data_IF_427091070343
#
_entry.id   IF_427091070343
#
_cell.length_a   1.000
_cell.length_b   1.000
_cell.length_c   1.000
_cell.angle_alpha   90.00
_cell.angle_beta   90.00
_cell.angle_gamma   90.00
#
_symmetry.space_group_name_H-M   'P 1'
#
loop_
_entity.id
_entity.type
_entity.pdbx_description
1 polymer ?
#
# COMPACT_ATOMS: atom_id res chain seq x y z
N UNK A 1 -5.93 -14.34 5.94
CA UNK A 1 -5.89 -14.30 4.13
C UNK A 1 -5.23 -15.86 3.97
N UNK A 2 -5.81 -16.25 2.83
CA UNK A 2 -4.81 -17.59 2.52
C UNK A 2 -4.12 -17.37 1.63
N UNK A 3 -2.55 -18.05 2.13
CA UNK A 3 -1.85 -18.31 1.24
C UNK A 3 -1.99 -18.48 -0.38
N UNK A 4 -1.27 -17.66 -1.25
CA UNK A 4 -1.19 -18.73 -2.49
C UNK A 4 -0.07 -19.19 -2.79
N UNK A 5 -0.54 -20.06 -3.70
CA UNK A 5 0.38 -20.92 -4.63
C UNK A 5 1.00 -20.13 -5.79
N UNK A 6 2.02 -20.68 -6.40
CA UNK A 6 2.72 -19.98 -7.68
C UNK A 6 1.41 -20.80 -8.52
N UNK A 7 1.65 -19.25 -9.55
CA UNK A 7 0.44 -19.42 -10.38
C UNK A 7 -0.73 -19.77 -10.11
N UNK A 8 -1.00 -18.91 -8.89
CA UNK A 8 -2.24 -18.51 -8.18
C UNK A 8 -2.54 -17.17 -8.30
N UNK A 9 -3.74 -16.89 -8.62
CA UNK A 9 -4.22 -15.57 -8.23
C UNK A 9 -5.84 -15.66 -7.48
N UNK A 10 -6.37 -14.24 -6.44
CA UNK A 10 -6.69 -14.40 -5.93
C UNK A 10 -7.81 -13.38 -6.04
N UNK A 11 -9.05 -13.06 -7.41
CA UNK A 11 -9.55 -12.16 -7.37
C UNK A 11 -10.83 -11.89 -6.79
N UNK A 12 -10.49 -10.66 -6.20
CA UNK A 12 -11.28 -10.11 -4.86
C UNK A 12 -11.80 -11.33 -4.22
N UNK A 13 -11.02 -12.73 -3.58
CA UNK A 13 -12.09 -13.38 -2.83
C UNK A 13 -12.11 -14.92 -3.66
N UNK A 14 -12.23 -15.18 -4.94
CA UNK A 14 -12.50 -15.83 -5.76
C UNK A 14 -11.03 -16.49 -6.08
N UNK A 15 -10.37 -17.90 -5.56
CA UNK A 15 -9.21 -18.22 -6.37
C UNK A 15 -9.05 -18.90 -7.71
N UNK A 16 -8.70 -18.29 -8.32
CA UNK A 16 -8.28 -18.94 -9.51
C UNK A 16 -6.70 -19.35 -10.02
N UNK A 17 -6.47 -19.94 -11.15
CA UNK A 17 -5.17 -20.63 -11.89
C UNK A 17 -5.06 -21.69 -11.59
N UNK A 18 -3.73 -21.77 -10.98
CA UNK A 18 -2.84 -23.44 -10.65
C UNK A 18 -3.48 -24.40 -9.89
N UNK A 19 -3.96 -25.71 -10.13
CA UNK A 19 -5.10 -26.34 -9.42
C UNK A 19 -6.39 -25.89 -8.87
N UNK A 20 -6.60 -24.85 -9.85
CA UNK A 20 -8.67 -24.72 -9.00
C UNK A 20 -9.12 -25.10 -10.57
N UNK A 21 -10.78 -24.72 -10.36
CA UNK A 21 -11.46 -24.97 -11.26
C UNK A 21 -11.61 -23.98 -12.49
N UNK A 22 -10.57 -22.82 -12.34
CA UNK A 22 -10.52 -21.36 -13.17
C UNK A 22 -9.13 -21.63 -13.89
N UNK A 23 -9.21 -21.93 -14.49
CA UNK A 23 -7.57 -22.02 -15.81
C UNK A 23 -7.33 -20.91 -15.86
N UNK A 24 -6.61 -20.06 -15.90
CA UNK A 24 -6.09 -19.15 -15.91
C UNK A 24 -4.96 -19.13 -17.54
N UNK A 25 -5.27 -18.18 -18.87
CA UNK A 25 -4.33 -18.52 -20.43
C UNK A 25 -3.35 -17.72 -20.33
N UNK A 26 -4.30 -16.31 -20.02
CA UNK A 26 -3.27 -15.30 -19.77
C UNK A 26 -3.31 -14.33 -19.01
N UNK A 27 -2.39 -13.15 -18.36
CA UNK A 27 -2.68 -11.83 -17.73
C UNK A 27 -2.17 -11.19 -18.38
N UNK A 28 -2.46 -10.16 -18.79
CA UNK A 28 -2.40 -8.24 -19.23
C UNK A 28 -2.45 -7.38 -18.04
N UNK A 29 -1.09 -6.49 -18.18
CA UNK A 29 -0.86 -5.47 -17.62
C UNK A 29 -0.34 -5.28 -16.20
N UNK A 30 0.59 -6.51 -15.94
CA UNK A 30 1.15 -6.70 -14.85
C UNK A 30 2.99 -5.94 -15.28
N UNK A 31 2.97 -5.21 -16.41
CA UNK A 31 4.05 -4.68 -16.86
C UNK A 31 3.95 -3.20 -16.08
N UNK A 32 4.71 -2.50 -16.68
CA UNK A 32 4.36 -0.89 -16.47
C UNK A 32 3.08 -0.71 -16.54
N UNK A 33 2.34 0.64 -16.12
CA UNK A 33 0.93 1.06 -16.43
C UNK A 33 1.21 1.91 -17.24
N UNK A 34 0.20 2.40 -17.90
CA UNK A 34 -0.37 3.38 -19.24
C UNK A 34 0.70 4.62 -18.34
N UNK A 35 0.83 5.69 -19.40
CA UNK A 35 1.46 7.22 -19.15
C UNK A 35 0.12 7.64 -19.91
N UNK A 36 -0.13 8.97 -19.03
CA UNK A 36 -0.42 10.02 -19.47
C UNK A 36 0.69 10.97 -19.92
N UNK A 37 0.47 11.37 -20.75
CA UNK A 37 1.85 12.19 -21.38
C UNK A 37 1.62 13.40 -21.58
N UNK A 38 2.55 14.16 -21.62
CA UNK A 38 2.33 15.38 -21.84
C UNK A 38 3.35 16.58 -22.36
N UNK A 39 4.16 16.03 -23.68
CA UNK A 39 4.59 16.24 -24.66
C UNK A 39 4.23 17.03 -25.67
N UNK A 40 4.97 18.77 -25.92
CA UNK A 40 4.67 19.32 -26.11
C UNK A 40 5.16 19.25 -28.35
N UNK A 41 4.12 19.48 -29.33
CA UNK A 41 5.10 19.70 -30.41
C UNK A 41 5.73 20.47 -30.85
N UNK A 42 7.15 20.53 -31.20
CA UNK A 42 8.18 22.08 -31.17
C UNK A 42 7.34 22.61 -32.57
N UNK A 43 7.43 23.81 -32.66
CA UNK A 43 6.30 24.53 -33.41
C UNK A 43 7.73 24.93 -34.50
N UNK A 44 8.89 24.78 -34.71
CA UNK A 44 10.10 25.54 -35.04
C UNK A 44 10.96 24.51 -35.98
N UNK A 45 10.74 23.33 -35.37
CA UNK A 45 11.68 22.44 -36.03
C UNK A 45 11.41 21.16 -35.62
N UNK A 46 11.68 20.00 -36.01
CA UNK A 46 11.52 18.66 -35.75
C UNK A 46 11.38 18.62 -34.45
N UNK A 47 10.54 17.32 -34.15
CA UNK A 47 10.52 16.80 -32.54
C UNK A 47 9.31 17.46 -31.92
N UNK A 48 9.55 17.11 -30.36
CA UNK A 48 8.93 17.54 -29.40
C UNK A 48 9.63 18.29 -28.16
N UNK A 49 9.22 18.85 -27.32
CA UNK A 49 9.79 19.54 -25.85
C UNK A 49 8.78 18.40 -24.98
N UNK A 50 9.66 17.70 -23.99
CA UNK A 50 9.03 16.46 -22.86
C UNK A 50 8.89 16.97 -22.16
N UNK A 51 7.07 16.78 -22.17
CA UNK A 51 6.21 16.89 -20.80
C UNK A 51 6.66 15.94 -19.48
N UNK A 52 5.33 16.69 -18.59
CA UNK A 52 5.61 15.93 -17.27
C UNK A 52 4.57 14.14 -17.56
N UNK A 53 5.24 12.95 -17.35
CA UNK A 53 4.63 11.74 -17.67
C UNK A 53 4.13 11.26 -16.26
N UNK A 54 3.09 10.43 -16.10
CA UNK A 54 2.23 10.20 -14.79
C UNK A 54 1.45 9.09 -15.50
N UNK A 55 1.88 8.01 -14.07
CA UNK A 55 1.41 6.75 -14.50
C UNK A 55 -0.57 6.89 -14.13
N UNK A 56 -1.42 6.37 -15.51
CA UNK A 56 -2.72 6.41 -15.19
C UNK A 56 -2.74 5.22 -14.10
N UNK A 57 -4.07 4.35 -13.89
CA UNK A 57 -4.56 3.70 -13.26
C UNK A 57 -4.40 2.44 -13.96
N UNK A 58 -3.77 1.26 -13.26
CA UNK A 58 -2.82 0.26 -13.92
C UNK A 58 -4.63 -0.98 -14.47
N UNK A 59 -4.68 -1.53 -15.90
CA UNK A 59 -5.70 -2.03 -15.63
C UNK A 59 -4.95 -3.65 -16.10
N UNK A 60 -5.41 -4.21 -15.28
CA UNK A 60 -4.85 -5.98 -15.55
C UNK A 60 -6.06 -6.67 -15.96
N UNK A 61 -5.88 -7.28 -16.93
CA UNK A 61 -6.95 -8.39 -17.88
C UNK A 61 -6.57 -9.72 -17.63
N UNK A 62 -7.34 -10.64 -17.19
CA UNK A 62 -6.81 -11.81 -17.32
C UNK A 62 -8.03 -12.64 -17.86
N UNK A 63 -7.23 -13.69 -19.27
CA UNK A 63 -8.22 -14.23 -19.92
C UNK A 63 -7.92 -15.83 -19.15
N UNK A 64 -9.37 -16.73 -18.85
CA UNK A 64 -9.42 -17.40 -17.90
C UNK A 64 -10.90 -18.32 -18.59
N UNK A 65 -10.96 -19.29 -17.83
CA UNK A 65 -12.07 -20.13 -18.28
C UNK A 65 -12.28 -21.29 -17.02
N UNK A 66 -13.43 -21.67 -16.88
CA UNK A 66 -14.13 -22.56 -16.10
C UNK A 66 -13.69 -23.29 -16.42
N UNK A 67 -13.78 -24.52 -15.81
CA UNK A 67 -13.54 -26.48 -16.31
C UNK A 67 -14.04 -27.25 -15.11
N UNK A 68 -15.18 -27.35 -15.25
CA UNK A 68 -15.56 -28.58 -14.37
C UNK A 68 -16.25 -29.95 -15.21
N UNK A 69 -15.38 -30.60 -15.75
CA UNK A 69 -15.77 -31.41 -17.10
C UNK A 69 -17.10 -32.56 -16.75
N UNK A 70 -17.98 -32.21 -17.34
CA UNK A 70 -18.82 -33.27 -17.01
C UNK A 70 -20.30 -32.35 -16.40
N UNK A 71 -19.70 -31.67 -15.52
CA UNK A 71 -20.80 -30.71 -14.41
C UNK A 71 -20.95 -29.55 -15.24
N UNK A 72 -22.31 -29.42 -15.62
CA UNK A 72 -22.38 -27.75 -16.16
C UNK A 72 -23.28 -26.99 -14.46
N UNK A 73 -23.65 -27.32 -13.87
CA UNK A 73 -23.95 -27.04 -12.71
C UNK A 73 -22.93 -26.03 -12.29
N UNK A 74 -21.91 -27.31 -11.29
CA UNK A 74 -20.97 -26.73 -11.34
C UNK A 74 -20.10 -25.26 -11.94
N UNK A 75 -20.36 -25.28 -13.29
CA UNK A 75 -19.11 -24.61 -14.41
C UNK A 75 -20.62 -23.31 -13.59
N UNK A 76 -21.59 -23.29 -13.83
CA UNK A 76 -22.54 -22.23 -13.57
C UNK A 76 -22.56 -21.24 -11.84
N UNK A 77 -22.77 -22.39 -11.02
CA UNK A 77 -22.03 -21.76 -10.04
C UNK A 77 -21.13 -21.04 -9.62
N UNK A 78 -20.08 -21.67 -10.48
CA UNK A 78 -18.85 -20.83 -10.19
C UNK A 78 -18.65 -19.86 -10.98
N UNK A 79 -19.51 -19.84 -12.28
CA UNK A 79 -19.59 -18.20 -12.93
C UNK A 79 -20.47 -17.75 -11.85
N UNK A 80 -20.76 -17.72 -11.04
CA UNK A 80 -22.38 -16.58 -10.58
C UNK A 80 -21.27 -16.60 -8.66
N UNK A 81 -20.31 -17.40 -8.57
CA UNK A 81 -19.57 -16.57 -7.96
C UNK A 81 -18.47 -15.41 -8.36
N UNK A 82 -17.89 -16.09 -8.99
CA UNK A 82 -17.24 -14.47 -10.00
C UNK A 82 -17.83 -13.50 -9.99
N UNK A 83 -19.39 -13.24 -10.49
CA UNK A 83 -19.70 -12.33 -10.83
C UNK A 83 -20.31 -11.55 -9.65
N UNK A 84 -20.39 -12.32 -8.29
CA UNK A 84 -21.21 -12.03 -7.41
C UNK A 84 -19.93 -10.98 -6.68
N UNK A 85 -18.53 -11.47 -6.91
CA UNK A 85 -17.42 -10.36 -6.63
C UNK A 85 -17.61 -8.88 -7.32
N UNK A 86 -17.73 -9.24 -8.24
CA UNK A 86 -17.87 -7.92 -9.19
C UNK A 86 -19.05 -7.20 -9.03
N UNK A 87 -20.39 -7.69 -8.65
CA UNK A 87 -21.50 -7.11 -8.09
C UNK A 87 -21.68 -6.71 -6.51
N UNK A 88 -20.52 -7.02 -5.61
CA UNK A 88 -20.15 -6.64 -4.46
C UNK A 88 -20.86 -5.18 -4.11
N UNK A 89 -21.68 -4.75 -3.56
CA UNK A 89 -22.34 -3.48 -3.24
C UNK A 89 -21.53 -2.40 -2.71
N UNK A 90 -21.05 -3.06 -1.29
CA UNK A 90 -20.33 -2.85 -0.34
C UNK A 90 -19.22 -2.41 -0.92
N UNK A 91 -18.21 -2.27 -2.34
CA UNK A 91 -17.27 -2.37 -2.88
C UNK A 91 -17.78 -1.21 -4.01
N UNK A 92 -18.67 -1.33 -4.82
CA UNK A 92 -19.57 -0.53 -5.86
C UNK A 92 -19.71 0.49 -5.76
N UNK A 93 -20.63 0.07 -4.14
CA UNK A 93 -20.98 1.99 -3.99
C UNK A 93 -20.89 2.49 -2.82
N UNK A 94 -19.89 2.55 -2.53
CA UNK A 94 -19.05 2.53 -1.23
C UNK A 94 -17.76 3.72 -2.12
N UNK A 95 -17.74 5.09 -1.85
CA UNK A 95 -16.89 5.99 -2.04
C UNK A 95 -15.24 5.51 -1.54
N UNK A 96 -14.42 5.54 -2.14
CA UNK A 96 -12.81 4.66 -1.59
C UNK A 96 -13.00 3.36 -1.17
N UNK A 97 -14.16 2.66 -0.96
CA UNK A 97 -13.66 0.82 -0.98
C UNK A 97 -13.30 0.72 -2.01
N UNK A 98 -12.37 -0.62 -1.91
CA UNK A 98 -11.49 -1.29 -2.57
C UNK A 98 -11.49 -2.55 -3.16
N UNK A 99 -11.37 -3.27 -4.27
CA UNK A 99 -11.15 -4.67 -3.62
C UNK A 99 -9.53 -4.96 -4.23
N UNK A 100 -9.09 -6.31 -3.63
CA UNK A 100 -7.79 -6.71 -4.17
C UNK A 100 -7.66 -8.11 -4.92
N UNK A 101 -6.32 -7.70 -6.04
CA UNK A 101 -6.26 -8.76 -6.58
C UNK A 101 -4.95 -9.17 -6.29
N UNK A 102 -4.99 -10.46 -5.99
CA UNK A 102 -3.47 -10.68 -5.03
C UNK A 102 -2.71 -11.46 -6.46
N UNK A 103 -1.78 -11.61 -6.55
CA UNK A 103 -1.40 -12.92 -7.44
C UNK A 103 0.28 -13.27 -7.03
N UNK A 104 0.39 -14.57 -7.49
CA UNK A 104 1.66 -15.23 -6.94
C UNK A 104 2.45 -15.62 -8.38
N UNK A 105 3.11 -14.90 -8.99
CA UNK A 105 4.28 -15.11 -9.78
C UNK A 105 5.04 -16.40 -9.28
N UNK A 106 6.03 -17.70 -9.93
CA UNK A 106 6.73 -18.23 -9.55
C UNK A 106 8.33 -17.05 -9.52
N UNK A 107 8.88 -17.69 -7.69
CA UNK A 107 10.33 -17.34 -7.64
C UNK A 107 9.82 -15.83 -6.76
N UNK A 108 8.72 -15.37 -6.71
CA UNK A 108 8.45 -14.28 -6.10
C UNK A 108 7.30 -14.23 -4.72
N UNK A 109 7.21 -12.96 -4.36
CA UNK A 109 6.52 -13.23 -3.12
C UNK A 109 5.11 -12.82 -3.78
N UNK A 110 4.44 -12.45 -3.14
CA UNK A 110 2.22 -12.60 -3.46
C UNK A 110 2.77 -11.16 -3.38
N UNK A 111 1.94 -10.39 -4.50
CA UNK A 111 1.81 -9.31 -5.03
C UNK A 111 0.59 -8.83 -4.77
N UNK A 112 -0.48 -7.45 -4.41
CA UNK A 112 -1.26 -6.95 -3.88
C UNK A 112 -1.87 -5.52 -5.30
N UNK A 113 -2.79 -5.72 -5.85
CA UNK A 113 -2.91 -4.11 -6.47
C UNK A 113 -4.65 -3.93 -5.18
N UNK A 114 -4.77 -2.50 -4.88
CA UNK A 114 -6.10 -2.34 -4.93
C UNK A 114 -7.09 -1.52 -5.43
N UNK A 115 -8.39 -1.84 -6.06
CA UNK A 115 -9.03 -1.36 -7.46
C UNK A 115 -10.09 -1.67 -7.07
N UNK A 116 -10.79 -1.98 -8.60
CA UNK A 116 -12.03 -2.17 -9.00
C UNK A 116 -12.75 -2.97 -9.88
N UNK A 117 -13.04 -4.29 -9.94
CA UNK A 117 -13.56 -4.63 -10.76
C UNK A 117 -14.31 -3.88 -11.93
N UNK A 118 -13.64 -4.34 -13.11
CA UNK A 118 -14.45 -3.72 -14.33
C UNK A 118 -15.32 -4.87 -14.98
N UNK A 119 -14.85 -5.67 -15.09
CA UNK A 119 -15.24 -6.70 -15.58
C UNK A 119 -15.18 -8.65 -15.35
N UNK A 120 -15.95 -8.36 -14.94
CA UNK A 120 -16.32 -10.38 -15.00
C UNK A 120 -17.61 -11.04 -15.17
N UNK A 121 -17.41 -11.46 -16.95
CA UNK A 121 -18.06 -12.29 -17.55
C UNK A 121 -17.65 -13.03 -17.96
N UNK A 122 -18.75 -14.24 -18.23
CA UNK A 122 -18.64 -15.07 -19.35
C UNK A 122 -18.37 -14.61 -20.83
N UNK A 123 -17.43 -14.61 -21.67
CA UNK A 123 -16.85 -14.44 -23.14
C UNK A 123 -18.24 -15.40 -23.52
N UNK A 124 -18.44 -16.58 -23.64
CA UNK A 124 -19.63 -17.60 -23.90
C UNK A 124 -20.10 -18.55 -22.99
N UNK A 125 -21.52 -18.41 -23.02
CA UNK A 125 -22.11 -20.37 -22.12
C UNK A 125 -22.32 -21.27 -23.26
N UNK A 126 -22.18 -20.93 -24.64
CA UNK A 126 -22.37 -22.13 -25.53
C UNK A 126 -21.94 -23.33 -25.14
N UNK A 127 -21.17 -23.51 -24.32
CA UNK A 127 -19.87 -24.79 -24.01
C UNK A 127 -20.18 -25.05 -22.71
N UNK A 128 -21.68 -24.50 -21.79
CA UNK A 128 -21.63 -24.44 -20.52
C UNK A 128 -22.33 -25.78 -20.33
N UNK A 129 -22.76 -26.81 -21.00
CA UNK A 129 -23.12 -27.64 -21.45
C UNK A 129 -21.90 -29.16 -21.35
N UNK A 130 -20.85 -28.41 -21.43
CA UNK A 130 -19.38 -29.55 -21.17
C UNK A 130 -19.19 -29.25 -20.28
N UNK A 131 -19.36 -28.40 -19.30
CA UNK A 131 -18.70 -27.54 -17.95
C UNK A 131 -17.25 -26.88 -18.29
N UNK A 132 -17.24 -26.09 -19.76
CA UNK A 132 -16.49 -25.43 -20.68
C UNK A 132 -17.14 -23.73 -20.15
N UNK A 133 -16.60 -22.71 -19.74
CA UNK A 133 -17.10 -21.50 -19.55
C UNK A 133 -16.07 -20.76 -19.93
N UNK A 134 -15.55 -19.82 -21.06
CA UNK A 134 -14.44 -18.79 -21.46
C UNK A 134 -14.61 -17.54 -20.34
N UNK A 135 -13.81 -17.12 -19.83
CA UNK A 135 -14.24 -15.87 -19.07
C UNK A 135 -13.05 -14.36 -19.67
N UNK A 136 -13.68 -13.49 -19.90
CA UNK A 136 -12.88 -11.84 -19.79
C UNK A 136 -13.32 -11.49 -18.21
N UNK A 137 -12.35 -11.29 -17.10
CA UNK A 137 -11.91 -10.56 -16.38
C UNK A 137 -10.84 -9.66 -16.33
N UNK A 138 -11.23 -8.18 -15.50
CA UNK A 138 -10.85 -7.11 -15.76
C UNK A 138 -10.42 -6.52 -14.06
N UNK A 139 -9.90 -5.77 -13.90
CA UNK A 139 -9.15 -5.13 -12.57
C UNK A 139 -8.48 -4.24 -13.39
N UNK A 140 -9.21 -3.27 -12.70
CA UNK A 140 -8.16 -1.75 -12.55
C UNK A 140 -7.76 -1.21 -11.31
N UNK A 141 -6.77 -1.02 -11.02
CA UNK A 141 -5.83 -0.85 -9.84
C UNK A 141 -5.75 0.53 -9.72
N UNK A 142 -6.21 1.48 -8.74
CA UNK A 142 -6.28 3.10 -8.57
C UNK A 142 -5.19 3.55 -8.52
N UNK A 143 -3.95 2.85 -7.94
CA UNK A 143 -2.05 3.27 -7.45
C UNK A 143 -2.21 1.67 -8.45
N UNK A 144 -0.90 2.69 -9.23
CA UNK A 144 -0.73 1.45 -10.50
C UNK A 144 0.81 0.30 -9.98
N UNK A 145 1.00 0.99 -8.83
CA UNK A 145 1.88 0.14 -8.19
C UNK A 145 1.57 -1.31 -7.61
N UNK A 146 2.36 -2.20 -7.82
CA UNK A 146 1.89 -3.54 -6.81
C UNK A 146 2.59 -3.60 -5.31
N UNK A 147 1.81 -4.00 -4.36
CA UNK A 147 2.33 -3.72 -3.41
C UNK A 147 2.46 -4.97 -3.04
N UNK A 148 2.97 -5.16 -1.53
CA UNK A 148 3.40 -6.69 -0.40
C UNK A 148 1.83 -7.16 -0.04
N UNK A 149 1.49 -8.25 -0.28
CA UNK A 149 0.55 -8.63 0.78
C UNK A 149 0.74 -8.51 2.01
N UNK A 150 1.60 -8.69 2.32
CA UNK A 150 1.83 -8.67 3.79
C UNK A 150 2.42 -7.03 4.32
N UNK A 151 1.58 -6.42 5.31
CA UNK A 151 1.65 -5.48 6.03
C UNK A 151 2.94 -5.25 6.69
N UNK A 152 4.06 -4.65 6.71
CA UNK A 152 5.27 -4.44 7.66
C UNK A 152 5.13 -3.15 8.01
N UNK A 153 5.41 -2.83 9.47
CA UNK A 153 5.51 -2.33 10.65
C UNK A 153 6.68 -2.08 11.17
N UNK A 154 6.39 -0.77 12.02
CA UNK A 154 7.41 -0.50 13.27
C UNK A 154 6.94 0.25 13.86
N UNK A 155 7.19 0.00 15.61
CA UNK A 155 6.61 0.75 16.20
C UNK A 155 7.80 1.66 17.36
N UNK A 156 7.48 2.18 17.37
CA UNK A 156 8.76 3.60 18.21
C UNK A 156 8.23 4.10 19.75
N UNK A 157 8.86 3.62 20.81
CA UNK A 157 8.65 4.44 21.45
C UNK A 157 9.13 6.07 21.30
N UNK A 158 8.74 7.38 21.97
CA UNK A 158 9.80 8.18 21.96
C UNK A 158 11.18 8.44 22.39
N UNK A 159 11.71 8.65 21.20
CA UNK A 159 13.70 8.76 21.57
C UNK A 159 13.79 9.80 22.81
N UNK A 160 14.17 8.92 23.46
CA UNK A 160 14.85 9.59 24.77
C UNK A 160 16.29 10.20 24.58
N UNK A 161 16.87 9.46 23.34
CA UNK A 161 18.57 9.66 23.33
C UNK A 161 18.89 11.36 22.73
N UNK A 162 17.76 12.13 22.35
CA UNK A 162 17.90 13.63 22.00
C UNK A 162 17.86 14.37 22.98
N UNK A 163 17.03 13.97 24.21
CA UNK A 163 17.03 14.98 25.27
C UNK A 163 18.68 15.47 25.57
N UNK A 164 19.11 16.76 25.05
CA UNK A 164 19.75 17.38 24.88
C UNK A 164 19.85 17.87 26.70
N UNK A 165 19.11 17.68 27.45
CA UNK A 165 19.43 17.61 29.12
C UNK A 165 20.74 17.23 29.67
N UNK A 166 21.97 18.03 29.64
CA UNK A 166 22.91 17.99 30.51
C UNK A 166 22.76 16.95 31.94
N UNK A 167 23.65 15.94 31.84
CA UNK A 167 23.98 15.17 32.93
C UNK A 167 24.27 16.52 34.21
N UNK A 168 23.16 16.25 35.21
CA UNK A 168 23.55 17.46 36.25
C UNK A 168 23.22 16.23 37.69
N UNK A 169 24.78 16.10 38.04
CA UNK A 169 25.04 15.37 39.29
C UNK A 169 26.74 14.74 39.46
N UNK A 170 27.55 15.24 40.26
CA UNK A 170 28.97 15.40 40.38
C UNK A 170 29.47 14.10 39.93
N UNK A 171 30.34 13.90 38.83
CA UNK A 171 30.39 12.61 38.09
C UNK A 171 31.40 11.74 38.80
N UNK A 172 31.65 10.52 39.01
CA UNK A 172 32.84 10.11 39.59
C UNK A 172 33.64 9.18 38.04
N UNK A 173 34.19 9.53 37.62
CA UNK A 173 35.00 8.64 36.32
C UNK A 173 35.30 6.91 37.06
N UNK A 174 35.14 6.08 36.13
CA UNK A 174 35.40 6.07 34.46
C UNK A 174 34.03 6.15 33.96
N UNK A 175 33.43 7.12 33.44
CA UNK A 175 32.21 7.38 32.47
C UNK A 175 32.60 6.98 30.95
N UNK A 176 31.79 5.51 30.66
CA UNK A 176 32.08 4.84 29.41
C UNK A 176 30.84 5.72 29.01
N UNK A 177 30.31 6.16 27.78
CA UNK A 177 29.55 6.64 27.09
C UNK A 177 29.44 5.38 26.11
N UNK A 178 28.26 4.36 26.45
CA UNK A 178 28.30 3.18 25.44
C UNK A 178 28.39 3.09 24.13
N UNK A 179 29.19 2.74 23.40
CA UNK A 179 28.69 2.61 21.87
C UNK A 179 27.46 2.18 21.29
N UNK A 180 26.76 3.38 20.97
CA UNK A 180 25.30 2.96 20.37
C UNK A 180 26.13 2.14 19.03
N UNK A 181 25.69 1.00 19.10
CA UNK A 181 25.71 0.19 17.82
C UNK A 181 24.31 1.10 16.69
N UNK A 182 25.31 1.47 15.92
CA UNK A 182 23.96 2.08 14.64
C UNK A 182 22.83 0.81 13.97
N UNK A 183 22.87 -0.30 14.23
CA UNK A 183 22.42 -1.77 13.81
C UNK A 183 21.21 -1.51 15.33
N UNK A 184 21.88 -1.70 16.01
CA UNK A 184 20.52 -1.78 17.08
C UNK A 184 19.89 -0.58 17.41
N UNK A 185 19.42 0.62 16.72
CA UNK A 185 18.65 1.84 16.51
C UNK A 185 17.48 1.55 15.95
N UNK A 186 16.71 2.00 17.07
CA UNK A 186 14.76 1.50 16.51
C UNK A 186 14.43 2.64 15.59
N UNK A 187 13.83 2.12 14.46
CA UNK A 187 13.19 2.97 13.41
C UNK A 187 13.68 2.92 11.82
N UNK A 188 14.44 1.48 11.69
CA UNK A 188 14.74 1.04 10.52
C UNK A 188 13.34 0.68 10.18
N UNK A 189 13.04 1.34 9.03
CA UNK A 189 11.91 0.71 7.91
C UNK A 189 12.46 -0.03 6.60
N UNK A 190 12.12 -0.83 5.67
CA UNK A 190 12.49 -1.58 4.80
C UNK A 190 11.66 -1.47 3.62
N UNK A 191 11.60 -0.99 2.49
CA UNK A 191 11.09 -1.08 1.36
C UNK A 191 11.83 -2.13 0.20
N UNK A 192 11.13 -3.16 0.36
CA UNK A 192 12.04 -4.66 -0.73
C UNK A 192 12.09 -3.86 -2.47
N UNK A 193 11.18 -3.56 -2.17
CA UNK A 193 10.64 -2.73 -3.71
C UNK A 193 11.09 -1.87 -4.58
N UNK A 194 11.10 -1.46 -6.01
CA UNK A 194 11.62 -0.63 -6.80
C UNK A 194 11.22 1.03 -6.93
N UNK A 195 10.12 1.38 -6.37
CA UNK A 195 9.62 2.63 -5.92
C UNK A 195 9.31 2.79 -4.48
N UNK A 196 9.09 4.17 -4.41
CA UNK A 196 8.82 4.38 -3.21
C UNK A 196 7.24 4.09 -2.48
N UNK A 197 7.38 3.58 -1.39
CA UNK A 197 6.58 3.18 -0.47
C UNK A 197 5.49 3.97 -0.11
N UNK A 198 4.20 4.12 0.50
CA UNK A 198 3.69 4.84 1.46
C UNK A 198 3.10 4.45 2.51
N UNK A 199 3.70 5.03 3.54
CA UNK A 199 3.31 4.92 4.70
C UNK A 199 1.80 5.33 5.63
N UNK A 200 1.28 4.19 6.07
CA UNK A 200 -0.08 4.60 7.06
C UNK A 200 0.88 5.15 8.69
N UNK A 201 0.29 5.96 8.91
CA UNK A 201 1.08 6.47 10.65
C UNK A 201 -0.16 6.28 11.70
N UNK A 202 0.47 6.09 12.82
CA UNK A 202 -0.21 6.16 13.89
C UNK A 202 0.29 6.50 15.14
N UNK A 203 -0.67 7.59 15.42
CA UNK A 203 0.35 8.09 17.15
C UNK A 203 -0.68 8.08 18.17
N UNK A 204 -0.32 7.48 18.77
CA UNK A 204 -0.75 7.29 20.81
C UNK A 204 -0.53 7.80 21.67
N UNK A 205 -1.49 8.30 22.15
CA UNK A 205 -0.95 10.06 23.10
C UNK A 205 -1.12 8.89 24.70
N UNK A 206 -1.04 9.68 25.83
CA UNK A 206 -0.40 11.49 25.54
C UNK A 206 0.83 11.93 25.12
N UNK A 207 0.44 13.17 24.31
CA UNK A 207 1.39 13.58 23.45
C UNK A 207 1.44 14.75 23.05
N UNK A 208 2.49 16.40 23.26
CA UNK A 208 2.13 17.25 22.36
C UNK A 208 3.14 17.56 21.38
N UNK A 209 2.39 18.18 20.21
CA UNK A 209 3.44 18.82 18.97
C UNK A 209 4.39 17.37 18.24
N UNK A 210 3.46 16.51 18.23
CA UNK A 210 4.35 15.35 17.44
C UNK A 210 5.34 15.74 15.74
N UNK A 211 6.65 15.82 15.95
CA UNK A 211 7.40 16.07 14.51
C UNK A 211 7.86 14.24 14.42
N UNK A 212 7.23 14.00 13.41
CA UNK A 212 8.32 12.74 12.83
C UNK A 212 9.06 13.09 11.58
N UNK A 213 10.07 12.26 11.74
CA UNK A 213 11.06 12.65 10.56
C UNK A 213 11.49 11.40 9.66
N UNK A 214 11.32 11.65 8.04
CA UNK A 214 11.83 10.53 7.44
C UNK A 214 13.46 10.91 7.00
N UNK A 215 14.90 10.23 7.57
CA UNK A 215 15.85 11.06 8.12
C UNK A 215 16.49 10.76 6.43
N UNK A 216 16.17 10.34 5.43
CA UNK A 216 17.11 10.01 4.40
C UNK A 216 16.33 10.55 3.29
N UNK A 217 15.59 11.30 3.60
CA UNK A 217 14.80 12.18 2.56
C UNK A 217 14.37 13.67 3.07
N UNK A 218 14.57 13.73 4.30
CA UNK A 218 14.61 15.25 4.95
C UNK A 218 13.13 15.62 5.37
N UNK A 219 12.23 14.50 4.86
CA UNK A 219 10.33 15.04 5.04
C UNK A 219 10.49 14.70 5.80
N UNK A 220 9.30 15.67 6.33
CA UNK A 220 8.58 15.97 7.91
C UNK A 220 7.22 15.95 8.25
N UNK A 221 7.05 15.40 9.07
CA UNK A 221 5.14 14.87 9.04
C UNK A 221 5.19 15.97 10.52
N UNK A 222 4.84 17.46 10.49
CA UNK A 222 4.74 17.90 11.64
C UNK A 222 2.84 18.64 12.31
N UNK A 223 2.67 18.45 13.71
CA UNK A 223 1.10 18.33 13.88
C UNK A 223 1.50 19.11 15.10
N UNK A 224 0.70 20.49 14.81
CA UNK A 224 -0.12 21.11 16.06
C UNK A 224 -0.83 20.17 16.98
N UNK A 225 -0.94 19.75 18.01
CA UNK A 225 -1.76 18.92 18.72
C UNK A 225 -1.32 18.05 19.66
N UNK A 226 -2.58 18.30 20.48
CA UNK A 226 -2.04 17.36 22.04
C UNK A 226 -3.51 16.01 21.70
N UNK A 227 -2.97 15.30 22.14
CA UNK A 227 -3.22 14.16 22.38
C UNK A 227 -2.96 13.42 23.92
N UNK A 228 -4.21 13.39 24.23
CA UNK A 228 -4.57 12.44 25.87
C UNK A 228 -4.34 10.95 25.52
N UNK A 229 -4.52 10.59 26.99
CA UNK A 229 -4.27 9.05 27.06
C UNK A 229 -5.37 8.51 26.55
N UNK A 230 -5.18 7.54 25.61
CA UNK A 230 -5.96 6.57 25.19
C UNK A 230 -6.47 7.00 23.86
N UNK A 231 -6.10 8.59 23.21
CA UNK A 231 -6.02 9.26 21.97
C UNK A 231 -5.31 9.16 21.10
N UNK A 232 -5.82 8.85 19.28
CA UNK A 232 -4.54 8.75 18.59
C UNK A 232 -4.89 9.78 17.70
N UNK A 233 -3.88 10.00 16.69
CA UNK A 233 -4.08 10.27 15.17
C UNK A 233 -3.55 8.65 13.80
N UNK A 234 -4.23 8.98 13.11
CA UNK A 234 -4.16 7.87 12.12
C UNK A 234 -3.98 8.98 10.76
N UNK A 235 -2.62 8.77 10.16
CA UNK A 235 -2.33 9.43 9.04
C UNK A 235 -1.97 8.36 8.10
N UNK A 236 -2.76 8.88 6.78
CA UNK A 236 -2.93 8.02 5.39
C UNK A 236 -2.05 9.06 4.36
N UNK A 237 -0.87 8.75 4.11
CA UNK A 237 -0.03 9.31 2.93
C UNK A 237 -0.84 8.62 1.78
N UNK A 238 -0.87 7.94 1.13
CA UNK A 238 -1.66 7.01 -0.19
C UNK A 238 -2.20 8.01 -0.92
N UNK A 239 -1.94 8.17 -2.08
CA UNK A 239 -2.75 8.71 -3.35
C UNK A 239 -3.88 8.55 -3.32
N UNK A 240 -4.82 9.31 -3.28
CA UNK A 240 -6.18 8.94 -3.59
C UNK A 240 -6.95 8.92 -2.25
N UNK A 241 -6.21 8.52 -1.23
CA UNK A 241 -6.49 8.19 0.23
C UNK A 241 -6.19 9.32 1.26
N UNK A 242 -5.52 10.56 0.79
CA UNK A 242 -4.92 11.07 2.04
C UNK A 242 -6.02 11.63 3.07
N UNK A 243 -5.25 11.68 4.40
CA UNK A 243 -6.16 11.79 5.43
C UNK A 243 -5.31 11.93 7.05
N UNK A 244 -6.20 13.16 7.63
CA UNK A 244 -5.90 12.76 8.48
C UNK A 244 -6.97 12.93 9.77
N UNK A 245 -7.10 11.95 10.58
CA UNK A 245 -8.11 11.64 11.38
C UNK A 245 -7.86 11.21 13.40
N UNK A 246 -8.60 11.84 14.18
CA UNK A 246 -8.26 11.50 15.25
C UNK A 246 -9.23 11.17 15.60
N UNK A 247 -8.53 10.17 16.67
CA UNK A 247 -9.75 8.70 17.39
C UNK A 247 -10.36 7.91 16.26
N UNK A 248 -9.83 7.90 14.67
CA UNK A 248 -10.74 7.17 13.59
C UNK A 248 -11.79 8.00 13.06
N UNK A 249 -11.97 9.07 13.35
CA UNK A 249 -13.10 9.33 12.77
C UNK A 249 -13.45 11.36 12.55
N UNK A 250 -12.80 12.03 13.45
CA UNK A 250 -12.51 13.61 13.68
C UNK A 250 -11.45 14.15 12.64
N UNK A 251 -11.61 14.87 11.24
CA UNK A 251 -10.72 15.36 10.68
C UNK A 251 -9.44 16.54 11.59
N UNK A 252 -8.22 16.05 11.48
CA UNK A 252 -7.28 16.44 11.69
C UNK A 252 -6.41 17.05 10.84
N UNK A 253 -6.65 17.11 9.88
CA UNK A 253 -5.64 17.55 8.71
C UNK A 253 -5.33 19.12 8.99
N UNK A 254 -5.61 20.25 9.68
CA UNK A 254 -5.10 21.22 10.06
C UNK A 254 -3.91 21.19 10.83
N UNK A 255 -3.94 20.16 11.81
CA UNK A 255 -3.02 20.11 12.46
C UNK A 255 -1.59 20.30 11.85
N UNK A 256 -1.64 19.92 10.51
CA UNK A 256 -0.34 19.51 9.98
C UNK A 256 0.18 21.22 9.61
N UNK A 257 1.40 21.20 9.79
CA UNK A 257 1.92 22.79 9.36
C UNK A 257 2.32 22.04 7.45
N UNK A 258 3.03 23.36 7.34
CA UNK A 258 2.62 23.48 5.78
C UNK A 258 3.82 22.18 5.54
N UNK A 259 4.85 22.78 6.14
CA UNK A 259 5.70 21.68 5.76
C UNK A 259 5.66 20.28 5.44
N UNK A 260 4.21 19.65 6.04
CA UNK A 260 4.12 18.30 6.42
C UNK A 260 2.99 17.74 4.99
N UNK A 261 4.11 18.01 3.56
CA UNK A 261 3.90 17.58 2.63
C UNK A 261 3.60 15.77 2.42
N UNK A 262 2.13 15.39 2.89
CA UNK A 262 2.01 13.88 2.53
C UNK A 262 2.12 12.99 1.24
N UNK A 263 2.02 13.97 0.38
CA UNK A 263 2.46 13.66 -1.10
C UNK A 263 3.77 13.74 -1.39
N UNK A 264 4.54 14.17 -0.51
CA UNK A 264 6.25 13.26 -0.48
C UNK A 264 6.92 12.82 0.41
N UNK A 265 6.16 12.23 1.64
CA UNK A 265 6.23 11.42 2.84
C UNK A 265 6.33 9.97 1.84
N UNK A 266 6.75 9.79 1.58
CA UNK A 266 7.39 8.47 0.93
C UNK A 266 8.30 7.28 1.86
N UNK A 267 8.60 5.96 2.24
CA UNK A 267 9.85 5.30 2.02
C UNK A 267 10.45 4.83 0.79
N UNK A 268 11.63 5.29 0.50
CA UNK A 268 11.95 5.54 -0.79
C UNK A 268 12.85 3.55 -0.64
N UNK A 269 12.95 3.09 -2.03
CA UNK A 269 13.56 1.78 -2.30
C UNK A 269 14.80 1.74 -1.05
N UNK A 270 15.02 0.56 -0.71
CA UNK A 270 16.14 0.01 0.43
C UNK A 270 15.35 0.48 1.74
N UNK A 271 16.64 0.53 2.43
CA UNK A 271 16.46 0.56 3.85
C UNK A 271 16.84 2.50 4.25
N UNK A 272 15.77 2.44 4.96
CA UNK A 272 15.86 3.74 5.55
C UNK A 272 15.60 4.09 7.08
N UNK A 273 15.53 5.45 7.26
CA UNK A 273 15.20 5.50 9.12
C UNK A 273 13.92 6.46 9.75
N UNK A 274 13.39 6.41 10.09
CA UNK A 274 11.97 6.93 10.54
C UNK A 274 12.18 7.40 12.01
N UNK A 275 12.51 8.70 12.56
CA UNK A 275 12.79 9.37 13.81
C UNK A 275 11.34 10.52 14.33
N UNK A 276 11.43 10.66 15.64
CA UNK A 276 10.19 11.54 15.49
C UNK A 276 10.47 12.15 17.05
N UNK A 277 10.01 13.03 17.60
CA UNK A 277 9.89 14.11 18.48
C UNK A 277 8.93 14.64 19.14
N UNK A 278 8.79 14.83 20.09
CA UNK A 278 7.28 15.16 21.02
C UNK A 278 6.95 16.15 22.28
N UNK A 279 6.61 16.53 22.77
CA UNK A 279 6.25 17.17 23.91
C UNK A 279 5.24 16.46 24.76
N UNK A 280 5.51 17.03 26.22
CA UNK A 280 4.17 16.36 26.83
C UNK A 280 4.11 15.12 27.02
N UNK A 281 4.80 14.20 26.92
CA UNK A 281 4.73 12.83 26.86
C UNK A 281 4.75 11.95 27.35
N UNK A 282 4.83 10.23 27.62
CA UNK A 282 4.88 9.65 28.85
C UNK A 282 5.27 8.27 27.97
N UNK A 283 6.32 7.25 29.09
CA UNK A 283 6.30 5.85 28.56
C UNK A 283 5.64 5.06 27.62
N UNK A 284 4.37 5.85 27.81
CA UNK A 284 2.85 5.34 26.91
C UNK A 284 2.71 5.62 25.99
N UNK A 285 3.52 6.43 25.07
CA UNK A 285 3.37 7.23 23.95
C UNK A 285 3.68 6.53 22.58
N UNK A 286 2.95 6.31 21.85
CA UNK A 286 3.62 5.35 20.90
C UNK A 286 3.77 5.90 19.54
N UNK A 287 4.63 5.38 18.51
CA UNK A 287 4.73 5.72 16.82
C UNK A 287 4.77 4.71 16.40
N UNK A 288 3.70 4.26 15.56
CA UNK A 288 3.77 3.01 14.57
C UNK A 288 3.72 3.97 13.17
N UNK A 289 4.58 3.12 12.22
CA UNK A 289 4.53 3.09 11.10
C UNK A 289 4.59 2.34 10.30
N UNK A 290 3.44 1.98 9.43
CA UNK A 290 2.94 0.50 8.70
C UNK A 290 3.13 0.99 7.16
N UNK A 291 3.53 -0.02 6.23
CA UNK A 291 3.88 0.00 4.93
C UNK A 291 4.08 -0.96 4.12
N UNK A 292 3.56 -1.38 3.08
CA UNK A 292 3.59 -2.36 2.23
C UNK A 292 4.72 -1.99 0.75
N UNK A 293 6.27 -2.70 0.95
CA UNK A 293 6.86 -2.35 -0.56
C UNK A 293 6.31 -2.50 -1.33
N UNK A 294 6.66 -1.56 -2.43
CA UNK A 294 5.93 -1.11 -3.65
C UNK A 294 7.02 -1.32 -4.76
N UNK A 295 6.07 -2.00 -6.08
CA UNK A 295 7.04 -2.09 -7.68
C UNK A 295 6.11 -1.81 -8.22
N UNK A 296 6.94 -1.19 -9.40
CA UNK A 296 6.54 -0.30 -11.15
C UNK A 296 6.08 -1.28 -11.59
N UNK A 297 6.25 -2.81 -11.66
CA UNK A 297 5.61 -4.06 -12.19
C UNK A 297 6.22 -5.48 -11.65
N UNK A 298 6.02 -6.47 -12.26
CA UNK A 298 5.84 -7.88 -11.74
C UNK A 298 6.84 -8.49 -11.21
#
# INVERSE_FOLDING_TARGET
MVPLAEWQIDFAGVLIGHKTEVSVSDVEGLGAAELRTQDVLNPADDGAFPGVDLYSPRTVRIEAGIRTPGDPAAALDKLAEIEAVAANAAIRRTAGALAQLRVRWPGRGTRVLFGRIRRAEAVSTAQAIHGWIPLDLEFTALDPRLHDDETSSVTLPLDISHSSGGFTAPLVAPITTGIATPETRPGWVLNEGNIGAWPSIRITGPVANPRILHVDSGRVLNLDITLGVGERIDIETRPGTRWVLRNGSGNAASALSSASRLDLFQIPPGRSEIRWTAADYTNTTRLTVSWRSAWTAL
#
